data_IF_988969028872
#
_entry.id   IF_988969028872
#
_cell.length_a   1.000
_cell.length_b   1.000
_cell.length_c   1.000
_cell.angle_alpha   90.00
_cell.angle_beta   90.00
_cell.angle_gamma   90.00
#
_symmetry.space_group_name_H-M   'P 1'
#
loop_
_entity.id
_entity.type
_entity.pdbx_description
1 polymer ?
#
# COMPACT_ATOMS: atom_id res chain seq x y z
N UNK A 1 36.95 3.79 -11.14
CA UNK A 1 37.69 4.30 -9.77
C UNK A 1 36.10 5.82 -9.69
N UNK A 2 35.27 5.68 -9.29
CA UNK A 2 34.83 7.11 -9.21
C UNK A 2 35.23 8.18 -8.68
N UNK A 3 34.62 9.09 -8.43
CA UNK A 3 35.29 10.50 -8.06
C UNK A 3 34.67 10.62 -6.53
N UNK A 4 35.17 11.41 -5.67
CA UNK A 4 34.80 11.59 -4.56
C UNK A 4 33.32 12.57 -3.84
N UNK A 5 33.37 13.44 -5.14
CA UNK A 5 31.96 14.06 -5.55
C UNK A 5 30.74 13.64 -5.43
N UNK A 6 30.59 12.08 -5.62
CA UNK A 6 29.53 11.63 -6.09
C UNK A 6 28.48 11.29 -4.82
N UNK A 7 29.09 10.69 -3.74
CA UNK A 7 28.81 10.52 -2.53
C UNK A 7 28.62 11.71 -1.64
N UNK A 8 28.73 12.91 -1.58
CA UNK A 8 28.35 14.05 -0.85
C UNK A 8 26.93 14.51 -1.06
N UNK A 9 27.37 14.44 -2.50
CA UNK A 9 25.43 15.00 -2.94
C UNK A 9 24.31 13.90 -2.62
N UNK A 10 24.36 12.70 -1.76
CA UNK A 10 23.53 11.81 -1.70
C UNK A 10 23.08 11.58 -0.07
N UNK A 11 24.22 12.74 0.33
CA UNK A 11 24.09 12.71 1.50
C UNK A 11 22.92 13.66 2.12
N UNK A 12 23.07 14.77 1.00
CA UNK A 12 22.07 16.31 1.59
C UNK A 12 20.86 16.03 1.15
N UNK A 13 20.43 15.13 0.29
CA UNK A 13 19.47 14.75 -0.52
C UNK A 13 18.30 13.90 0.90
N UNK A 14 19.24 13.70 1.36
CA UNK A 14 18.15 12.78 1.69
C UNK A 14 18.01 13.53 3.78
N UNK A 15 18.57 14.85 3.90
CA UNK A 15 18.55 15.49 5.45
C UNK A 15 17.35 16.28 5.37
N UNK A 16 16.96 16.55 3.98
CA UNK A 16 15.82 17.57 3.44
C UNK A 16 14.26 17.17 3.70
N UNK A 17 14.55 15.99 3.43
CA UNK A 17 12.61 14.99 3.34
C UNK A 17 12.54 14.80 4.54
N UNK A 18 13.47 14.76 5.96
CA UNK A 18 13.34 13.82 7.20
C UNK A 18 12.95 15.07 7.94
N UNK A 19 12.98 16.47 7.78
CA UNK A 19 12.60 17.46 8.34
C UNK A 19 11.19 18.20 8.54
N UNK A 20 10.26 17.94 7.39
CA UNK A 20 8.96 18.49 7.30
C UNK A 20 7.94 17.23 7.84
N UNK A 21 8.21 15.80 8.09
CA UNK A 21 7.77 14.67 8.13
C UNK A 21 7.64 14.71 9.58
N UNK A 22 8.12 15.00 10.26
CA UNK A 22 8.21 15.38 11.88
C UNK A 22 7.11 15.89 12.53
N UNK A 23 7.34 17.05 11.93
CA UNK A 23 5.98 18.24 12.56
C UNK A 23 4.91 17.60 12.44
N UNK A 24 4.11 16.84 11.72
CA UNK A 24 2.71 16.51 11.69
C UNK A 24 2.42 15.41 12.52
N UNK A 25 3.19 14.32 13.56
CA UNK A 25 2.99 13.80 13.97
C UNK A 25 2.55 13.69 15.78
N UNK A 26 3.26 14.82 15.97
CA UNK A 26 2.98 15.42 17.48
C UNK A 26 1.75 15.83 17.92
N UNK A 27 0.77 15.95 17.08
CA UNK A 27 -0.39 16.55 17.47
C UNK A 27 -1.32 15.99 17.77
N UNK A 28 -1.87 14.74 17.87
CA UNK A 28 -3.10 13.95 18.78
C UNK A 28 -2.69 12.54 19.64
N UNK A 29 -1.92 12.36 20.05
CA UNK A 29 -2.02 11.28 21.08
C UNK A 29 -1.81 11.64 22.82
N UNK A 30 -2.20 12.76 23.24
CA UNK A 30 -2.67 13.06 24.19
C UNK A 30 -4.20 12.07 24.91
N UNK A 31 -4.12 11.25 25.20
CA UNK A 31 -5.51 10.67 25.61
C UNK A 31 -5.69 9.13 26.21
N UNK A 32 -4.89 8.86 26.96
CA UNK A 32 -5.25 7.88 27.83
C UNK A 32 -4.33 6.10 28.03
N UNK A 33 -3.92 5.56 28.64
CA UNK A 33 -3.44 4.53 28.57
C UNK A 33 -1.99 3.89 29.23
N UNK A 34 -1.93 4.52 30.42
CA UNK A 34 -0.61 3.53 31.30
C UNK A 34 -1.18 2.25 31.88
N UNK A 35 -0.62 1.26 30.47
CA UNK A 35 -0.50 0.34 30.52
C UNK A 35 1.11 -0.18 31.02
N UNK A 36 1.20 -1.03 31.76
CA UNK A 36 2.76 -1.21 31.80
C UNK A 36 2.65 -2.24 30.63
N UNK A 37 3.71 -1.48 29.85
CA UNK A 37 4.37 -2.35 28.79
C UNK A 37 4.97 -3.57 28.95
N UNK A 38 4.15 -4.71 28.74
CA UNK A 38 4.84 -6.16 28.61
C UNK A 38 5.82 -5.68 27.78
N UNK A 39 7.28 -5.80 27.66
CA UNK A 39 8.10 -5.55 26.20
C UNK A 39 7.85 -6.67 25.89
N UNK A 40 8.02 -6.35 24.93
CA UNK A 40 7.61 -7.29 23.02
C UNK A 40 8.85 -7.68 23.62
N UNK A 41 9.16 -9.02 24.22
CA UNK A 41 10.68 -9.54 23.77
C UNK A 41 10.77 -10.62 23.34
N UNK A 42 9.71 -11.16 22.06
CA UNK A 42 9.66 -12.16 21.38
C UNK A 42 9.28 -11.69 19.89
N UNK A 43 9.08 -10.30 20.02
CA UNK A 43 9.00 -9.90 18.66
C UNK A 43 10.54 -9.62 17.93
N UNK A 44 10.38 -10.37 16.31
CA UNK A 44 11.61 -9.65 15.59
C UNK A 44 10.93 -8.87 14.25
N UNK A 45 11.48 -7.64 13.94
CA UNK A 45 10.77 -7.28 12.48
C UNK A 45 11.52 -6.97 11.47
N UNK A 46 12.11 -7.82 10.83
CA UNK A 46 13.06 -7.99 9.60
C UNK A 46 12.42 -6.91 7.89
N UNK A 47 13.38 -6.35 7.18
CA UNK A 47 12.90 -5.88 5.78
C UNK A 47 13.80 -6.56 5.17
N UNK A 48 12.41 -6.82 3.82
CA UNK A 48 13.53 -7.14 2.85
C UNK A 48 13.24 -5.60 1.73
N UNK A 49 14.08 -5.75 0.50
CA UNK A 49 14.51 -4.29 -0.16
C UNK A 49 13.43 -3.25 -0.81
N UNK A 50 12.00 -3.96 -0.30
CA UNK A 50 11.38 -3.16 -1.44
C UNK A 50 10.43 -1.94 -0.62
N UNK A 51 10.42 -1.87 0.61
CA UNK A 51 10.10 -0.46 1.29
C UNK A 51 10.75 -0.74 2.61
N UNK A 52 12.17 -0.29 2.78
CA UNK A 52 13.20 -0.15 3.90
C UNK A 52 12.45 1.28 4.41
N UNK A 53 11.91 2.26 4.35
CA UNK A 53 11.51 3.19 4.75
C UNK A 53 10.14 3.11 5.65
N UNK A 54 9.13 2.14 5.06
CA UNK A 54 8.65 1.80 6.02
C UNK A 54 8.58 0.75 6.98
N UNK A 55 9.60 -0.21 6.87
CA UNK A 55 10.06 -0.94 7.82
C UNK A 55 10.68 -0.33 8.61
N UNK A 56 11.54 0.79 8.40
CA UNK A 56 12.13 1.40 9.73
C UNK A 56 10.97 2.37 10.51
N UNK A 57 10.21 3.07 9.61
CA UNK A 57 8.28 3.42 10.37
C UNK A 57 7.94 2.87 11.41
N UNK A 58 7.54 1.98 10.91
CA UNK A 58 6.80 0.41 11.82
C UNK A 58 8.02 0.29 12.89
N UNK A 59 8.88 -0.07 12.73
CA UNK A 59 9.59 -0.51 13.53
C UNK A 59 9.78 0.74 14.90
N UNK A 60 10.23 2.07 14.04
CA UNK A 60 9.55 3.16 15.60
C UNK A 60 8.03 3.31 15.93
N UNK A 61 7.31 2.79 15.22
CA UNK A 61 6.04 2.69 16.08
C UNK A 61 5.86 1.45 16.90
N UNK A 62 6.86 0.55 16.71
CA UNK A 62 6.63 -0.47 17.59
C UNK A 62 7.88 -0.36 18.94
N UNK A 63 8.50 0.50 18.48
CA UNK A 63 9.41 0.88 20.00
C UNK A 63 10.60 -0.14 19.74
N UNK A 64 11.24 -0.74 18.22
CA UNK A 64 12.13 -2.13 18.24
C UNK A 64 13.15 -1.20 17.55
N UNK A 65 14.11 -2.21 17.17
CA UNK A 65 15.04 -2.50 15.92
C UNK A 65 14.79 -3.34 15.43
N UNK A 66 14.96 -2.88 13.38
CA UNK A 66 14.81 -4.11 12.43
C UNK A 66 16.07 -4.91 12.82
N UNK A 67 15.55 -6.29 12.80
CA UNK A 67 16.44 -7.16 12.92
C UNK A 67 17.88 -7.09 11.92
N UNK A 68 18.42 -7.86 11.98
CA UNK A 68 19.99 -8.06 11.56
C UNK A 68 19.71 -8.82 10.25
N UNK A 69 19.46 -8.53 8.91
CA UNK A 69 19.61 -9.32 8.17
C UNK A 69 20.21 -8.34 6.70
N UNK A 70 21.10 -9.86 5.82
CA UNK A 70 21.31 -8.68 4.48
C UNK A 70 20.59 -9.75 3.54
N UNK A 71 19.78 -8.90 2.14
CA UNK A 71 19.33 -9.23 1.34
C UNK A 71 20.16 -8.37 0.20
N UNK A 72 20.58 -9.58 -0.78
CA UNK A 72 21.60 -9.04 -1.75
C UNK A 72 21.29 -10.05 -3.09
N UNK A 73 22.38 -10.13 -3.95
CA UNK A 73 22.23 -11.17 -4.93
C UNK A 73 23.77 -11.52 -5.28
N UNK A 74 23.52 -12.43 -5.51
CA UNK A 74 24.83 -13.05 -6.11
C UNK A 74 24.88 -12.65 -7.10
N UNK A 75 26.35 -13.04 -7.90
CA UNK A 75 27.20 -11.98 -9.21
C UNK A 75 26.12 -12.14 -10.63
N UNK A 76 25.41 -14.12 -10.78
CA UNK A 76 24.70 -14.19 -11.26
C UNK A 76 23.04 -13.50 -11.17
N UNK A 77 22.89 -13.22 -10.29
CA UNK A 77 21.64 -12.34 -10.02
C UNK A 77 20.71 -13.16 -9.17
N UNK A 78 21.19 -13.81 -8.71
CA UNK A 78 20.16 -15.01 -8.02
C UNK A 78 20.15 -14.31 -6.35
N UNK A 79 18.85 -14.00 -5.73
CA UNK A 79 19.16 -13.28 -4.33
C UNK A 79 19.35 -14.36 -3.10
N UNK A 80 20.06 -13.31 -2.47
CA UNK A 80 21.08 -14.32 -1.23
C UNK A 80 20.38 -13.44 0.07
N UNK A 81 20.20 -14.16 1.15
CA UNK A 81 19.43 -13.67 2.53
C UNK A 81 20.19 -14.57 3.34
N UNK A 82 20.80 -13.49 4.43
CA UNK A 82 21.81 -14.35 5.48
C UNK A 82 20.81 -13.13 6.99
N UNK A 83 20.32 -14.00 7.70
CA UNK A 83 19.52 -13.56 9.00
C UNK A 83 21.15 -13.77 9.97
N UNK A 84 21.10 -12.27 10.52
CA UNK A 84 22.52 -11.81 10.94
C UNK A 84 22.41 -11.83 12.75
N UNK A 85 21.01 -12.86 12.95
CA UNK A 85 21.00 -12.89 14.21
C UNK A 85 20.10 -13.91 15.05
N UNK A 86 20.04 -14.50 16.25
CA UNK A 86 19.09 -16.01 16.85
C UNK A 86 17.84 -15.66 16.74
N UNK A 87 17.17 -15.94 15.51
CA UNK A 87 15.77 -16.02 15.65
C UNK A 87 14.94 -17.47 16.26
N UNK A 88 15.16 -18.21 16.75
CA UNK A 88 14.99 -19.34 17.72
C UNK A 88 13.67 -19.16 18.66
N UNK A 89 12.72 -19.65 18.25
CA UNK A 89 11.32 -19.42 19.49
C UNK A 89 11.03 -18.29 19.09
N UNK A 90 11.44 -17.15 18.77
CA UNK A 90 10.76 -15.94 18.40
C UNK A 90 9.83 -15.70 17.55
N UNK A 91 8.98 -14.55 17.58
CA UNK A 91 7.65 -14.24 16.30
C UNK A 91 8.38 -12.76 15.25
N UNK A 92 8.75 -14.07 14.13
CA UNK A 92 9.44 -13.34 13.19
C UNK A 92 7.91 -12.23 12.54
N UNK A 93 8.48 -11.09 11.53
CA UNK A 93 7.63 -10.49 11.01
C UNK A 93 8.27 -9.82 9.69
N UNK A 94 8.27 -10.32 8.50
CA UNK A 94 8.85 -9.89 7.17
C UNK A 94 8.03 -9.39 6.37
N UNK A 95 8.27 -7.56 6.52
CA UNK A 95 8.17 -6.68 6.01
C UNK A 95 8.17 -6.59 4.18
N UNK A 96 7.77 -6.81 3.55
CA UNK A 96 8.14 -6.78 2.16
C UNK A 96 6.77 -6.53 1.39
N UNK A 97 6.31 -4.86 0.80
CA UNK A 97 5.55 -5.37 -0.35
C UNK A 97 5.69 -5.82 -1.19
N UNK A 98 5.55 -6.66 -2.47
CA UNK A 98 5.80 -7.17 -4.06
C UNK A 98 5.20 -6.20 -4.71
N UNK A 99 6.05 -5.18 -4.74
CA UNK A 99 6.19 -4.36 -6.00
C UNK A 99 7.47 -4.57 -6.45
N UNK A 100 7.15 -3.66 -7.38
CA UNK A 100 8.49 -3.41 -8.39
C UNK A 100 9.31 -3.31 -8.11
N UNK A 101 10.29 -4.07 -8.63
CA UNK A 101 10.87 -5.36 -9.41
C UNK A 101 10.18 -6.27 -8.79
N UNK A 102 8.89 -6.57 -9.03
CA UNK A 102 8.28 -8.04 -8.54
C UNK A 102 8.34 -9.16 -8.15
N UNK A 103 8.94 -9.90 -9.13
CA UNK A 103 9.34 -10.88 -9.22
C UNK A 103 10.61 -11.39 -8.46
N UNK A 104 12.05 -10.25 -8.50
CA UNK A 104 12.89 -10.29 -7.24
C UNK A 104 12.32 -9.90 -5.74
N UNK A 105 11.54 -8.98 -5.49
CA UNK A 105 10.69 -8.91 -4.16
C UNK A 105 9.91 -10.07 -3.85
N UNK A 106 9.48 -10.88 -4.59
CA UNK A 106 8.36 -11.80 -4.53
C UNK A 106 9.73 -13.04 -3.58
N UNK A 107 10.69 -12.90 -4.69
CA UNK A 107 11.56 -14.37 -4.04
C UNK A 107 12.34 -13.70 -3.19
N UNK A 108 13.00 -12.63 -2.94
CA UNK A 108 13.46 -11.80 -1.52
C UNK A 108 12.47 -12.42 -0.56
N UNK A 109 11.06 -12.11 -0.29
CA UNK A 109 10.55 -12.56 0.63
C UNK A 109 10.30 -14.14 0.47
N UNK A 110 10.40 -14.70 -0.07
CA UNK A 110 10.13 -16.91 -0.22
C UNK A 110 11.47 -17.18 0.35
N UNK A 111 12.47 -16.04 0.36
CA UNK A 111 13.63 -17.10 0.39
C UNK A 111 14.05 -16.23 1.93
N UNK A 112 13.23 -14.99 2.77
CA UNK A 112 13.76 -14.32 3.72
C UNK A 112 12.23 -15.42 4.99
N UNK A 113 11.17 -15.95 4.80
CA UNK A 113 10.85 -16.71 4.93
C UNK A 113 11.05 -18.08 5.28
N UNK A 114 11.79 -18.67 3.97
CA UNK A 114 12.17 -20.04 4.71
C UNK A 114 13.97 -19.91 5.50
N UNK A 115 14.72 -18.98 5.38
CA UNK A 115 15.93 -18.84 6.31
C UNK A 115 15.33 -19.18 7.68
N UNK A 116 14.06 -18.01 8.10
CA UNK A 116 13.88 -18.04 9.01
C UNK A 116 13.37 -19.23 9.70
N UNK A 117 12.43 -19.66 8.88
CA UNK A 117 11.57 -21.10 9.39
C UNK A 117 13.36 -22.59 9.55
N UNK A 118 14.35 -22.39 8.25
CA UNK A 118 15.27 -23.35 8.78
C UNK A 118 16.10 -22.20 10.29
N UNK A 119 16.03 -21.41 10.57
CA UNK A 119 16.55 -20.76 11.80
C UNK A 119 15.66 -21.03 13.15
N UNK A 120 14.86 -21.88 12.70
CA UNK A 120 13.88 -22.32 14.03
C UNK A 120 12.90 -20.84 14.24
N UNK A 121 12.74 -19.97 13.52
CA UNK A 121 11.20 -19.04 14.35
C UNK A 121 10.16 -19.55 15.01
N UNK A 122 9.62 -19.69 15.94
CA UNK A 122 8.70 -20.13 16.55
C UNK A 122 7.16 -19.78 15.46
N UNK A 123 6.89 -18.65 15.10
CA UNK A 123 5.97 -18.22 13.88
C UNK A 123 7.03 -17.05 12.63
N UNK A 124 6.34 -17.28 11.38
CA UNK A 124 6.77 -16.20 10.86
C UNK A 124 5.79 -15.77 10.40
N UNK A 125 4.94 -14.57 10.28
CA UNK A 125 3.86 -13.52 9.08
C UNK A 125 4.78 -12.80 8.12
N UNK A 126 4.02 -12.97 7.40
CA UNK A 126 4.46 -11.86 6.54
C UNK A 126 4.27 -10.69 5.86
N UNK A 127 4.50 -9.64 6.29
CA UNK A 127 3.70 -8.29 6.25
C UNK A 127 3.94 -7.66 4.45
N UNK A 128 2.42 -7.51 3.99
CA UNK A 128 3.00 -7.23 2.30
C UNK A 128 1.97 -6.23 2.05
N UNK A 129 2.41 -5.20 2.48
CA UNK A 129 1.57 -3.78 2.04
C UNK A 129 0.64 -4.00 0.83
N UNK A 130 1.49 -4.34 -0.04
CA UNK A 130 1.48 -4.63 -1.32
C UNK A 130 1.20 -5.85 -2.10
N UNK A 131 -0.14 -6.57 -2.44
CA UNK A 131 0.64 -7.63 -2.69
C UNK A 131 0.53 -7.66 -4.83
N UNK A 132 1.16 -8.19 -4.94
CA UNK A 132 1.61 -7.91 -6.05
C UNK A 132 0.94 -9.14 -6.97
N UNK A 133 0.50 -8.76 -8.26
CA UNK A 133 -0.82 -10.03 -8.75
C UNK A 133 -1.81 -10.10 -8.28
N UNK A 134 -2.25 -9.40 -7.63
CA UNK A 134 -3.45 -9.19 -7.19
C UNK A 134 -4.44 -8.90 -8.00
N UNK A 135 -4.23 -8.43 -9.15
CA UNK A 135 -5.06 -8.59 -10.52
C UNK A 135 -5.57 -9.55 -11.04
N UNK A 136 -4.63 -10.40 -11.20
CA UNK A 136 -5.15 -12.07 -11.82
C UNK A 136 -5.22 -12.97 -10.65
N UNK A 137 -6.85 -12.54 -9.81
CA UNK A 137 -7.90 -12.95 -9.01
C UNK A 137 -8.67 -13.94 -9.92
N UNK A 138 -8.76 -13.89 -11.26
CA UNK A 138 -9.78 -15.08 -11.52
C UNK A 138 -9.36 -15.00 -12.79
N UNK A 139 -10.26 -16.47 -13.92
CA UNK A 139 -9.71 -16.58 -15.09
C UNK A 139 -10.85 -15.27 -15.96
N UNK A 140 -10.33 -14.22 -16.46
CA UNK A 140 -11.31 -13.42 -17.26
C UNK A 140 -11.35 -13.80 -18.98
N UNK A 141 -10.90 -14.77 -18.95
CA UNK A 141 -11.02 -15.46 -20.16
C UNK A 141 -10.21 -17.01 -20.60
N UNK A 142 -10.55 -18.11 -21.40
CA UNK A 142 -9.63 -18.92 -21.58
C UNK A 142 -8.47 -19.48 -21.15
N UNK A 143 -7.35 -20.38 -20.60
CA UNK A 143 -6.32 -20.59 -20.81
C UNK A 143 -5.19 -19.20 -19.91
N UNK A 144 -6.05 -18.52 -18.95
CA UNK A 144 -5.13 -17.15 -18.62
C UNK A 144 -4.94 -18.19 -16.96
N UNK A 145 -3.92 -17.87 -16.09
CA UNK A 145 -3.45 -18.21 -14.60
C UNK A 145 -4.64 -17.41 -14.06
N UNK A 146 -4.82 -17.73 -12.49
CA UNK A 146 -4.99 -17.14 -11.40
C UNK A 146 -3.62 -16.72 -10.69
N UNK A 147 -2.80 -16.07 -10.87
CA UNK A 147 -1.65 -15.66 -10.72
C UNK A 147 -1.66 -15.22 -8.97
N UNK A 148 -2.80 -14.81 -8.48
CA UNK A 148 -3.06 -14.07 -7.37
C UNK A 148 -2.80 -15.86 -6.43
N UNK A 149 -3.35 -16.47 -6.71
CA UNK A 149 -3.55 -18.04 -5.92
C UNK A 149 -2.28 -18.65 -5.54
N UNK A 150 -1.40 -18.55 -6.81
CA UNK A 150 -0.03 -18.63 -7.59
C UNK A 150 0.60 -18.54 -6.58
N UNK A 151 0.75 -17.28 -5.94
CA UNK A 151 1.72 -16.12 -4.74
C UNK A 151 1.31 -16.86 -3.56
N UNK A 152 -0.06 -16.57 -3.66
CA UNK A 152 -0.29 -17.33 -1.85
C UNK A 152 -0.10 -18.74 -1.56
N UNK A 153 0.52 -19.46 -2.78
CA UNK A 153 0.70 -21.04 -2.23
C UNK A 153 2.15 -21.29 -2.12
N UNK A 154 3.28 -20.53 -3.08
CA UNK A 154 4.32 -19.98 -2.83
C UNK A 154 4.88 -19.00 -1.39
N UNK A 155 3.70 -18.06 -0.95
CA UNK A 155 4.19 -17.36 0.38
C UNK A 155 4.26 -18.82 1.61
N UNK A 156 2.88 -19.45 1.49
CA UNK A 156 2.78 -20.97 2.50
C UNK A 156 3.59 -21.75 2.10
N UNK A 157 3.88 -21.97 0.87
CA UNK A 157 5.36 -23.12 0.76
C UNK A 157 6.69 -22.87 0.95
N UNK A 158 7.05 -21.45 1.39
CA UNK A 158 7.92 -21.00 1.67
C UNK A 158 8.42 -20.94 3.73
N UNK A 159 6.86 -21.15 4.08
CA UNK A 159 6.49 -21.22 5.50
C UNK A 159 5.76 -20.14 6.25
N UNK A 160 5.11 -18.92 5.82
CA UNK A 160 4.30 -18.29 6.30
C UNK A 160 3.25 -18.88 6.80
N UNK A 161 3.17 -18.39 8.16
CA UNK A 161 2.41 -19.22 9.12
C UNK A 161 0.75 -17.90 9.40
N UNK A 162 1.04 -16.79 8.81
CA UNK A 162 -0.13 -15.91 8.84
C UNK A 162 0.35 -14.69 7.54
N UNK A 163 -0.60 -13.99 7.17
CA UNK A 163 0.57 -13.05 6.13
C UNK A 163 -1.22 -11.53 6.85
N UNK A 164 0.12 -10.77 6.63
CA UNK A 164 -0.70 -9.41 6.72
C UNK A 164 -0.72 -8.50 5.60
N UNK A 165 -1.66 -8.41 4.96
CA UNK A 165 -1.83 -6.96 3.73
C UNK A 165 -2.64 -5.55 3.89
N UNK A 166 -2.61 -5.55 3.04
CA UNK A 166 -3.31 -4.00 3.23
C UNK A 166 -4.12 -3.92 2.02
N UNK A 167 -5.58 -3.66 1.77
CA UNK A 167 -6.33 -3.30 0.93
C UNK A 167 -6.21 -4.10 -0.33
N UNK A 168 -6.15 -5.58 -0.27
CA UNK A 168 -6.47 -6.49 -1.30
C UNK A 168 -7.41 -6.01 -2.58
N UNK A 169 -6.90 -6.28 -3.63
CA UNK A 169 -7.45 -5.74 -4.94
C UNK A 169 -9.08 -6.49 -5.19
N UNK A 170 -8.97 -7.59 -4.36
CA UNK A 170 -10.14 -8.25 -3.82
C UNK A 170 -10.39 -8.91 -3.28
N UNK A 171 -11.85 -9.10 -2.26
CA UNK A 171 -11.41 -9.82 -0.81
C UNK A 171 -11.65 -10.87 -0.90
N UNK A 172 -11.67 -11.58 -1.93
CA UNK A 172 -12.14 -12.80 -2.32
C UNK A 172 -10.09 -13.66 -2.28
N UNK A 173 -9.16 -12.97 -2.27
CA UNK A 173 -7.77 -13.65 -2.47
C UNK A 173 -7.69 -13.56 -1.17
N UNK A 174 -8.36 -13.37 0.40
CA UNK A 174 -7.99 -14.11 1.68
C UNK A 174 -8.02 -15.72 1.60
N UNK A 175 -9.16 -16.27 0.61
CA UNK A 175 -9.88 -17.15 0.79
C UNK A 175 -8.89 -17.91 0.18
N UNK A 176 -7.99 -17.55 -0.67
CA UNK A 176 -6.72 -18.05 -1.61
C UNK A 176 -5.45 -19.02 -0.43
N UNK A 177 -5.85 -18.17 0.51
CA UNK A 177 -4.58 -18.49 1.49
C UNK A 177 -5.75 -19.85 2.56
N UNK A 178 -4.54 -20.84 3.09
CA UNK A 178 -5.00 -22.09 3.86
C UNK A 178 -4.38 -21.07 5.53
N UNK A 179 -3.76 -20.26 5.47
CA UNK A 179 -3.25 -19.64 6.39
C UNK A 179 -3.98 -18.50 6.68
N UNK A 180 -4.13 -18.14 8.04
CA UNK A 180 -4.74 -16.79 8.76
C UNK A 180 -4.34 -15.38 7.81
N UNK A 181 -5.17 -14.77 7.11
CA UNK A 181 -5.19 -13.29 6.31
C UNK A 181 -5.65 -12.34 7.28
N UNK A 182 -4.82 -10.96 7.94
CA UNK A 182 -5.29 -9.86 8.33
C UNK A 182 -5.05 -8.95 6.71
N UNK A 183 -6.59 -8.58 6.62
CA UNK A 183 -6.55 -7.41 5.33
C UNK A 183 -6.75 -6.10 5.91
N UNK A 184 -6.15 -5.74 6.11
CA UNK A 184 -6.30 -4.00 7.03
C UNK A 184 -6.81 -3.38 5.86
N UNK A 185 -7.73 -2.12 6.24
CA UNK A 185 -7.70 -0.66 5.08
C UNK A 185 -7.53 0.10 5.34
N UNK A 186 -7.06 0.43 4.45
CA UNK A 186 -6.61 2.16 4.52
C UNK A 186 -7.67 3.12 4.85
N UNK A 187 -8.85 2.89 4.56
CA UNK A 187 -10.25 3.42 4.53
C UNK A 187 -10.02 4.39 5.54
N UNK A 188 -9.90 4.14 6.94
CA UNK A 188 -9.96 5.64 8.25
C UNK A 188 -8.80 6.71 7.71
N UNK A 189 -7.75 5.69 7.16
CA UNK A 189 -6.53 6.73 6.90
C UNK A 189 -6.38 7.84 6.06
N UNK A 190 -7.14 7.42 5.24
CA UNK A 190 -7.45 8.27 4.30
C UNK A 190 -8.61 9.16 3.85
N UNK A 191 -9.49 8.63 5.28
CA UNK A 191 -10.86 9.60 5.19
C UNK A 191 -9.89 10.62 5.96
N UNK A 192 -9.33 10.46 6.68
CA UNK A 192 -8.32 11.79 7.92
C UNK A 192 -7.59 13.10 7.41
N UNK A 193 -7.14 11.95 5.86
CA UNK A 193 -6.44 13.32 5.39
C UNK A 193 -7.31 13.86 3.66
N UNK A 194 -8.33 12.93 3.48
CA UNK A 194 -9.67 13.52 2.54
C UNK A 194 -10.28 15.03 3.66
N UNK A 195 -10.26 15.00 4.82
CA UNK A 195 -10.93 15.85 5.72
C UNK A 195 -10.02 17.01 6.13
N UNK A 196 -8.99 17.13 6.15
CA UNK A 196 -8.40 17.79 6.56
C UNK A 196 -7.17 18.38 5.19
N UNK A 197 -7.31 17.80 3.80
CA UNK A 197 -6.64 18.62 2.85
C UNK A 197 -8.00 18.95 1.78
N UNK A 198 -8.99 18.55 1.55
CA UNK A 198 -10.00 18.61 0.40
C UNK A 198 -11.18 19.16 1.57
N UNK A 199 -11.64 18.58 2.43
CA UNK A 199 -12.95 18.62 3.16
C UNK A 199 -13.74 17.72 3.25
N UNK A 200 -15.13 17.92 3.89
CA UNK A 200 -16.35 16.73 3.85
C UNK A 200 -16.81 17.24 2.74
N UNK A 201 -17.50 18.30 2.32
CA UNK A 201 -18.84 18.58 1.32
C UNK A 201 -17.81 18.15 0.07
N UNK A 202 -17.88 16.93 -0.20
CA UNK A 202 -17.36 15.93 -1.13
C UNK A 202 -18.50 15.06 -2.05
N UNK A 203 -18.54 14.92 -3.35
CA UNK A 203 -18.94 13.78 -3.99
C UNK A 203 -17.92 12.86 -3.91
N UNK A 204 -18.03 11.26 -3.53
CA UNK A 204 -17.10 10.16 -3.60
C UNK A 204 -17.17 9.65 -5.27
N UNK A 205 -16.54 9.44 -5.82
CA UNK A 205 -16.88 8.79 -7.07
C UNK A 205 -15.95 7.12 -7.26
N UNK A 206 -16.64 6.03 -7.95
CA UNK A 206 -16.27 5.04 -8.43
C UNK A 206 -15.74 5.44 -9.40
N UNK A 207 -14.19 4.93 -9.62
CA UNK A 207 -14.00 5.19 -11.02
C UNK A 207 -14.60 3.70 -12.34
N UNK A 208 -15.54 2.89 -11.63
CA UNK A 208 -15.69 1.57 -12.04
C UNK A 208 -16.94 0.89 -11.42
N UNK A 209 -17.64 0.19 -11.77
CA UNK A 209 -18.62 -0.74 -11.35
C UNK A 209 -17.89 -2.10 -9.89
N UNK A 210 -16.70 -1.82 -10.53
CA UNK A 210 -15.79 -3.14 -9.82
C UNK A 210 -15.21 -2.44 -8.39
N UNK A 211 -15.00 -0.68 -8.39
CA UNK A 211 -15.23 -0.23 -7.06
C UNK A 211 -16.83 0.42 -6.22
N UNK A 212 -17.24 -0.17 -6.50
CA UNK A 212 -18.99 1.04 -6.03
C UNK A 212 -18.66 0.45 -4.37
N UNK A 213 -18.59 -0.73 -4.13
CA UNK A 213 -18.46 -1.31 -2.65
C UNK A 213 -17.37 -0.23 -1.78
N UNK A 214 -16.37 -0.10 -2.32
CA UNK A 214 -15.30 1.11 -1.39
C UNK A 214 -15.85 2.30 -1.41
N UNK A 215 -16.32 2.85 -2.61
CA UNK A 215 -16.67 4.45 -2.62
C UNK A 215 -17.72 4.17 -2.02
N UNK A 216 -18.66 3.37 -1.77
CA UNK A 216 -19.68 3.59 -0.78
C UNK A 216 -19.33 3.57 0.51
N UNK A 217 -18.31 2.96 0.92
CA UNK A 217 -17.69 2.79 2.48
C UNK A 217 -17.46 3.89 2.55
N UNK A 218 -16.53 4.91 1.82
CA UNK A 218 -16.21 6.15 2.07
C UNK A 218 -17.21 7.10 1.61
N UNK A 219 -18.14 6.87 1.12
CA UNK A 219 -19.32 7.98 0.54
C UNK A 219 -19.82 7.78 2.33
N UNK A 220 -20.66 6.78 2.78
CA UNK A 220 -20.79 6.78 4.30
C UNK A 220 -20.34 7.08 5.23
N UNK A 221 -18.91 7.30 5.24
CA UNK A 221 -18.28 7.56 6.16
C UNK A 221 -18.00 9.39 6.44
N UNK A 222 -18.00 9.79 5.27
CA UNK A 222 -18.10 11.36 5.57
C UNK A 222 -19.26 11.63 5.17
N UNK A 223 -20.49 10.77 4.87
CA UNK A 223 -22.04 11.41 4.74
C UNK A 223 -21.89 11.76 3.56
N UNK A 224 -21.56 11.87 2.29
CA UNK A 224 -21.44 12.40 1.25
C UNK A 224 -22.23 10.99 0.37
N UNK A 225 -21.95 12.29 -1.16
CA UNK A 225 -22.69 12.11 -2.11
C UNK A 225 -22.13 10.37 -2.67
N UNK A 226 -22.46 10.02 -3.55
CA UNK A 226 -21.92 8.70 -4.31
C UNK A 226 -22.23 8.80 -6.00
N UNK A 227 -21.63 8.95 -6.53
CA UNK A 227 -21.77 8.66 -7.81
C UNK A 227 -20.29 7.71 -8.84
N UNK A 228 -20.94 7.06 -9.57
CA UNK A 228 -19.82 5.89 -10.35
C UNK A 228 -19.72 6.82 -11.74
N UNK A 229 -18.75 5.97 -11.71
CA UNK A 229 -18.22 6.26 -14.08
C UNK A 229 -18.45 4.73 -14.47
N UNK A 230 -19.34 4.62 -15.55
CA UNK A 230 -19.65 3.21 -16.11
C UNK A 230 -19.30 3.84 -17.25
N UNK A 231 -18.21 2.77 -17.68
CA UNK A 231 -17.34 2.45 -18.64
C UNK A 231 -17.95 1.50 -19.87
N UNK A 232 -18.90 2.12 -20.93
CA UNK A 232 -19.39 1.42 -21.71
C UNK A 232 -18.40 1.12 -23.41
N UNK A 233 -17.98 0.13 -23.89
CA UNK A 233 -17.52 0.30 -25.14
C UNK A 233 -18.48 -0.35 -25.85
N UNK A 234 -19.49 0.86 -26.67
CA UNK A 234 -20.55 0.57 -27.32
C UNK A 234 -20.20 -0.43 -28.59
N UNK A 235 -19.15 0.00 -29.15
CA UNK A 235 -18.40 -0.45 -30.56
C UNK A 235 -17.07 -1.03 -30.58
N UNK A 236 -16.49 -2.29 -30.59
CA UNK A 236 -14.87 -2.13 -31.09
C UNK A 236 -14.50 -1.09 -31.42
N UNK A 237 -13.41 -0.58 -31.29
CA UNK A 237 -12.48 0.47 -32.05
C UNK A 237 -13.33 1.74 -32.25
N UNK A 238 -14.24 2.36 -31.36
CA UNK A 238 -14.62 3.43 -30.44
C UNK A 238 -14.11 3.83 -29.13
N UNK A 239 -13.71 5.42 -29.16
CA UNK A 239 -13.64 5.74 -28.08
C UNK A 239 -14.48 5.39 -26.81
N UNK A 240 -14.19 5.01 -25.89
CA UNK A 240 -14.67 4.53 -24.27
C UNK A 240 -15.58 6.03 -24.15
N UNK A 241 -16.77 5.54 -23.89
CA UNK A 241 -17.85 6.67 -23.75
C UNK A 241 -17.88 6.32 -21.97
N UNK A 242 -18.14 7.87 -21.05
CA UNK A 242 -17.99 7.50 -19.58
C UNK A 242 -19.29 7.91 -19.47
N UNK A 243 -20.23 7.26 -18.81
CA UNK A 243 -21.58 7.47 -18.33
C UNK A 243 -21.22 7.69 -16.85
N UNK A 244 -21.57 8.98 -16.05
CA UNK A 244 -22.09 9.44 -15.08
C UNK A 244 -23.47 9.26 -14.39
N UNK A 245 -23.14 8.17 -13.22
CA UNK A 245 -24.08 7.75 -12.94
C UNK A 245 -24.22 8.39 -11.86
N UNK A 246 -24.91 8.94 -10.89
CA UNK A 246 -25.46 10.14 -10.24
C UNK A 246 -24.71 11.73 -10.26
N UNK A 247 -24.98 13.15 -9.51
CA UNK A 247 -24.99 14.22 -9.48
C UNK A 247 -23.58 14.52 -9.20
N UNK A 248 -22.83 15.28 -10.24
CA UNK A 248 -21.34 15.72 -9.79
C UNK A 248 -21.49 17.54 -10.22
N UNK A 249 -22.57 18.09 -10.91
CA UNK A 249 -22.46 19.56 -11.37
C UNK A 249 -22.36 20.33 -9.76
N UNK A 250 -21.06 21.34 -10.18
CA UNK A 250 -21.07 22.43 -8.87
C UNK A 250 -20.28 21.53 -7.77
N UNK A 251 -20.06 20.06 -7.91
CA UNK A 251 -19.51 19.35 -6.64
C UNK A 251 -17.99 18.94 -6.71
N UNK A 252 -17.34 19.24 -5.42
CA UNK A 252 -16.10 18.63 -5.38
C UNK A 252 -16.32 16.89 -5.60
N UNK A 253 -15.66 16.57 -6.12
CA UNK A 253 -15.59 15.09 -6.91
C UNK A 253 -13.68 14.11 -6.22
N UNK A 254 -14.07 13.46 -5.46
CA UNK A 254 -12.79 12.45 -4.88
C UNK A 254 -13.28 10.95 -5.51
N UNK A 255 -12.37 10.49 -6.15
CA UNK A 255 -11.96 9.00 -7.15
C UNK A 255 -11.10 8.74 -5.77
N UNK A 256 -12.12 7.19 -5.43
CA UNK A 256 -11.88 6.55 -4.80
C UNK A 256 -11.37 5.17 -5.43
N UNK A 257 -9.94 4.38 -5.11
CA UNK A 257 -9.45 3.19 -5.71
C UNK A 257 -8.88 2.44 -4.89
N UNK A 258 -8.30 1.07 -5.25
CA UNK A 258 -7.06 0.42 -4.25
C UNK A 258 -6.05 0.83 -4.95
N UNK A 259 -5.73 0.92 -6.53
CA UNK A 259 -4.34 1.64 -6.81
C UNK A 259 -4.21 1.97 -8.10
N UNK A 260 -3.51 2.77 -8.25
CA UNK A 260 -3.05 3.30 -9.73
C UNK A 260 -1.85 3.18 -10.59
N UNK A 261 -2.16 2.43 -11.91
CA UNK A 261 -0.98 2.19 -11.84
C UNK A 261 -0.19 3.10 -13.66
N UNK A 262 -1.14 3.35 -14.60
CA UNK A 262 -0.19 4.13 -15.52
C UNK A 262 -1.00 4.94 -15.82
N UNK A 263 -2.19 5.41 -14.78
CA UNK A 263 -2.80 6.60 -14.49
C UNK A 263 -3.95 6.98 -15.73
N UNK A 264 -3.89 6.25 -16.54
CA UNK A 264 -4.97 6.35 -18.15
C UNK A 264 -6.32 6.43 -17.30
N UNK A 265 -6.56 5.48 -16.95
CA UNK A 265 -8.28 5.08 -16.57
C UNK A 265 -8.51 6.79 -15.52
N UNK A 266 -7.55 7.16 -14.28
CA UNK A 266 -7.73 7.68 -13.59
C UNK A 266 -8.08 9.29 -13.74
N UNK A 267 -6.95 10.16 -15.12
CA UNK A 267 -6.88 11.10 -15.75
C UNK A 267 -8.07 11.33 -16.42
N UNK A 268 -8.29 9.98 -17.31
CA UNK A 268 -9.87 10.35 -18.10
C UNK A 268 -11.06 10.41 -17.43
N UNK A 269 -11.00 9.90 -16.01
CA UNK A 269 -12.10 9.76 -15.31
C UNK A 269 -12.71 11.13 -14.96
N UNK A 270 -11.05 12.02 -14.23
CA UNK A 270 -11.09 13.33 -13.86
C UNK A 270 -11.19 14.34 -14.63
N UNK A 271 -10.88 14.05 -16.41
CA UNK A 271 -11.89 14.96 -17.70
C UNK A 271 -13.04 14.70 -17.50
N UNK A 272 -13.59 13.35 -17.42
CA UNK A 272 -14.95 13.35 -17.84
C UNK A 272 -16.06 14.54 -17.08
N UNK A 273 -15.52 13.64 -15.21
CA UNK A 273 -15.80 14.69 -14.31
C UNK A 273 -16.01 16.12 -14.68
N UNK A 274 -15.23 16.64 -14.48
CA UNK A 274 -15.00 18.13 -14.96
C UNK A 274 -16.00 18.32 -16.14
N UNK A 275 -15.97 17.66 -17.54
CA UNK A 275 -17.01 18.14 -18.60
C UNK A 275 -18.13 17.81 -17.74
N UNK A 276 -18.42 17.22 -17.22
CA UNK A 276 -19.77 16.74 -16.49
C UNK A 276 -20.37 17.99 -15.41
N UNK A 277 -19.64 19.01 -15.24
CA UNK A 277 -19.72 20.45 -14.67
C UNK A 277 -19.13 20.08 -12.98
N UNK A 278 -18.05 19.43 -12.60
CA UNK A 278 -17.82 19.00 -11.14
C UNK A 278 -16.61 20.29 -11.35
N UNK A 279 -16.70 21.07 -9.83
CA UNK A 279 -15.53 22.15 -9.59
C UNK A 279 -14.69 21.87 -9.31
N UNK A 280 -13.94 21.13 -8.80
CA UNK A 280 -12.92 20.11 -8.68
C UNK A 280 -12.54 18.54 -8.21
N UNK A 281 -11.85 17.73 -9.03
CA UNK A 281 -11.21 17.07 -8.79
C UNK A 281 -9.96 16.15 -8.19
N UNK A 282 -10.04 15.57 -7.28
CA UNK A 282 -9.03 14.76 -6.44
C UNK A 282 -9.27 13.52 -6.07
N UNK A 283 -8.44 12.46 -5.88
CA UNK A 283 -8.46 11.11 -5.77
C UNK A 283 -7.98 10.71 -4.23
N UNK A 284 -8.31 9.44 -4.19
CA UNK A 284 -7.33 8.70 -3.05
C UNK A 284 -7.49 7.78 -3.31
N UNK A 285 -6.12 6.92 -3.44
CA UNK A 285 -5.67 5.45 -3.80
C UNK A 285 -4.31 5.12 -2.75
N UNK A 286 -4.88 3.90 -2.76
CA UNK A 286 -4.32 3.09 -1.43
C UNK A 286 -2.64 3.05 -2.03
N UNK A 287 -2.97 1.93 -3.13
CA UNK A 287 -1.68 1.80 -3.64
C UNK A 287 -0.94 2.86 -4.85
N UNK A 288 0.15 3.10 -5.22
CA UNK A 288 0.96 3.94 -6.11
C UNK A 288 1.57 3.11 -6.72
N UNK A 289 1.44 2.57 -7.45
CA UNK A 289 2.18 1.53 -8.79
C UNK A 289 3.00 2.92 -9.33
N UNK A 290 2.04 3.87 -10.20
CA UNK A 290 2.67 5.19 -10.46
C UNK A 290 3.50 4.25 -11.85
N UNK A 291 3.26 3.12 -12.52
CA UNK A 291 3.98 2.90 -13.51
C UNK A 291 3.65 3.72 -14.95
N UNK A 292 5.43 3.72 -15.86
CA UNK A 292 5.21 4.41 -16.57
C UNK A 292 5.11 5.77 -16.81
N UNK A 293 4.35 6.18 -17.79
CA UNK A 293 3.81 7.57 -17.89
C UNK A 293 2.79 8.40 -16.93
N UNK A 294 2.69 7.27 -15.67
CA UNK A 294 1.73 7.93 -15.11
C UNK A 294 2.05 9.21 -14.12
N UNK A 295 2.89 9.50 -13.33
CA UNK A 295 3.30 10.82 -12.80
C UNK A 295 3.10 12.16 -14.01
N UNK A 296 3.56 11.93 -15.16
CA UNK A 296 3.54 12.86 -16.26
C UNK A 296 1.98 12.97 -16.70
N UNK A 297 0.87 11.84 -16.74
CA UNK A 297 0.11 12.31 -16.75
C UNK A 297 -1.00 12.89 -16.02
N UNK A 298 -1.02 12.55 -14.88
CA UNK A 298 -1.16 13.01 -13.35
C UNK A 298 -1.49 14.66 -12.98
N UNK A 299 0.39 15.18 -13.53
CA UNK A 299 0.65 16.23 -13.38
C UNK A 299 -0.10 17.34 -14.79
N UNK A 300 -0.32 16.68 -15.74
CA UNK A 300 -1.12 17.69 -17.15
C UNK A 300 -2.40 17.48 -16.74
N UNK A 301 -2.89 16.78 -15.69
CA UNK A 301 -4.55 16.22 -15.61
C UNK A 301 -5.28 17.28 -14.66
N UNK A 302 -6.43 17.30 -15.01
CA UNK A 302 -7.66 18.02 -14.27
C UNK A 302 -7.35 17.55 -12.64
N UNK A 303 -6.71 17.02 -12.47
CA UNK A 303 -6.64 16.62 -10.86
C UNK A 303 -5.99 17.33 -10.29
N UNK A 304 -6.66 18.10 -8.63
CA UNK A 304 -5.73 18.92 -8.36
C UNK A 304 -5.00 18.21 -7.31
N UNK A 305 -5.37 17.57 -6.56
CA UNK A 305 -4.86 16.46 -5.35
C UNK A 305 -4.88 15.22 -5.96
N UNK A 306 -3.77 14.35 -5.77
CA UNK A 306 -3.87 12.35 -5.41
C UNK A 306 -3.55 11.93 -4.35
N UNK A 307 -4.45 11.66 -3.15
CA UNK A 307 -3.53 11.10 -2.08
C UNK A 307 -3.69 9.71 -2.12
N UNK A 308 -2.41 9.72 -1.16
CA UNK A 308 -1.77 8.06 -1.88
C UNK A 308 -1.27 7.68 -0.57
N UNK A 309 -0.73 5.86 -0.14
CA UNK A 309 -0.29 5.98 0.77
C UNK A 309 1.55 5.39 0.42
N UNK A 310 2.30 5.11 1.45
CA UNK A 310 3.17 4.20 1.79
C UNK A 310 3.65 2.85 1.13
N UNK A 311 2.78 2.07 0.83
CA UNK A 311 2.33 0.72 0.94
C UNK A 311 3.48 0.36 -0.23
N UNK A 312 4.27 1.29 -1.43
CA UNK A 312 4.50 1.10 -2.55
C UNK A 312 5.47 2.39 -2.11
N UNK A 313 6.84 2.17 -2.11
CA UNK A 313 7.87 3.64 -1.88
C UNK A 313 7.69 4.21 -3.30
N UNK A 314 7.57 5.57 -3.29
CA UNK A 314 7.60 6.81 -4.35
C UNK A 314 8.78 6.94 -4.90
N UNK A 315 8.72 6.52 -6.28
CA UNK A 315 10.05 7.06 -7.18
C UNK A 315 10.07 9.39 -6.76
N UNK A 316 11.01 9.45 -7.07
CA UNK A 316 11.65 10.78 -6.79
C UNK A 316 10.77 11.94 -7.43
N UNK A 317 10.05 11.34 -9.16
CA UNK A 317 9.88 12.22 -9.87
C UNK A 317 8.28 12.74 -9.73
N UNK A 318 7.56 11.27 -8.92
CA UNK A 318 6.42 11.36 -7.37
C UNK A 318 6.02 12.43 -6.54
N UNK A 319 7.24 12.21 -5.97
CA UNK A 319 7.49 13.10 -5.26
C UNK A 319 7.15 14.74 -5.29
N UNK A 320 8.41 14.81 -6.03
CA UNK A 320 7.97 16.07 -6.92
C UNK A 320 6.98 16.78 -7.39
N UNK A 321 5.86 16.14 -7.86
CA UNK A 321 5.15 16.11 -8.67
C UNK A 321 4.20 17.45 -8.35
N UNK A 322 4.19 17.91 -6.91
CA UNK A 322 3.06 18.80 -6.26
C UNK A 322 1.76 18.33 -6.36
N UNK A 323 1.61 17.70 -6.90
CA UNK A 323 0.03 16.95 -6.84
C UNK A 323 -0.06 15.70 -6.14
N UNK A 324 0.98 15.20 -5.63
CA UNK A 324 0.93 13.74 -4.68
C UNK A 324 1.10 13.51 -3.52
N UNK A 325 0.40 13.65 -2.91
CA UNK A 325 0.52 13.52 -1.11
C UNK A 325 0.55 12.01 -0.60
N UNK A 326 1.00 11.91 0.50
CA UNK A 326 1.60 10.27 0.88
C UNK A 326 1.08 10.63 2.18
N UNK A 327 0.52 9.09 2.58
CA UNK A 327 -0.21 9.09 4.07
C UNK A 327 0.74 7.53 4.31
N UNK A 328 1.06 7.75 5.70
CA UNK A 328 1.75 6.80 5.89
C UNK A 328 0.86 5.58 6.91
N UNK A 329 1.12 4.05 6.50
CA UNK A 329 0.44 3.17 7.13
C UNK A 329 1.23 2.31 8.19
N UNK A 330 2.05 3.06 8.97
CA UNK A 330 3.34 2.66 9.35
C UNK A 330 2.16 2.54 10.74
N UNK A 331 1.71 3.36 11.27
CA UNK A 331 0.62 3.66 12.85
C UNK A 331 -0.50 1.88 12.34
N UNK A 332 -1.25 1.70 11.28
CA UNK A 332 -2.19 0.81 11.08
C UNK A 332 -1.16 -0.33 11.43
N UNK A 333 -0.02 -0.56 10.68
CA UNK A 333 0.64 -1.90 9.95
C UNK A 333 1.83 -2.48 11.58
N UNK A 334 1.66 -1.36 11.90
CA UNK A 334 2.76 -1.25 12.89
C UNK A 334 1.68 -2.03 14.12
N UNK A 335 0.34 -1.32 14.73
CA UNK A 335 -0.57 -1.70 15.64
C UNK A 335 -0.79 -3.20 15.26
N UNK A 336 -1.29 -3.81 14.36
CA UNK A 336 -1.63 -4.81 13.72
C UNK A 336 -0.28 -5.82 14.19
N UNK A 337 0.74 -5.55 13.83
CA UNK A 337 1.97 -6.19 14.25
C UNK A 337 2.23 -6.62 16.17
N UNK A 338 2.21 -5.69 16.60
CA UNK A 338 1.65 -5.40 17.94
C UNK A 338 0.53 -6.28 18.64
N UNK A 339 -0.25 -6.30 17.97
CA UNK A 339 -1.86 -7.00 18.73
C UNK A 339 -1.10 -8.84 17.94
N UNK A 340 -0.91 -8.85 16.77
CA UNK A 340 -0.58 -10.08 16.60
C UNK A 340 0.33 -11.08 17.45
N UNK A 341 1.58 -10.26 18.10
CA UNK A 341 2.42 -10.38 18.79
C UNK A 341 2.07 -11.00 20.28
N UNK A 342 1.05 -10.31 20.66
CA UNK A 342 0.46 -10.42 21.56
C UNK A 342 -0.91 -10.90 21.69
N UNK A 343 -1.14 -11.48 20.53
CA UNK A 343 -2.66 -12.73 20.82
C UNK A 343 -3.81 -11.68 21.31
N UNK A 344 -3.80 -10.17 20.38
CA UNK A 344 -4.66 -9.41 20.79
C UNK A 344 -6.02 -9.59 19.42
N UNK A 345 -6.82 -9.15 19.68
CA UNK A 345 -8.01 -9.34 17.93
C UNK A 345 -7.46 -7.88 17.60
N UNK A 346 -7.70 -8.04 15.94
CA UNK A 346 -6.83 -7.15 14.90
C UNK A 346 -8.26 -6.50 14.48
N UNK A 347 -9.82 -6.79 14.61
CA UNK A 347 -10.93 -6.96 14.43
C UNK A 347 -10.95 -5.48 14.42
N UNK A 348 -10.73 -4.74 15.19
CA UNK A 348 -11.33 -2.92 15.31
C UNK A 348 -10.74 -2.16 14.80
N UNK A 349 -9.38 -3.05 13.99
CA UNK A 349 -8.58 -2.02 12.41
C UNK A 349 -8.98 -2.06 11.22
N UNK A 350 -10.11 -3.30 11.36
CA UNK A 350 -11.00 -2.91 9.93
C UNK A 350 -12.53 -2.23 9.89
#
# INVERSE_FOLDING_TARGET
MGSPAAREQQGRIQGSIAGDLAGDLAGNLEGKGQGKGSAMQDLKLFSGNANVALARAVARYLDVELGRCEVGSFSDGECAVEIGENVRGLDCFVLQPTCAPQNSHLMELLIMIDALKRASARRITAVVPYYGYARQDRKVRPRVPITAKLVADLIQTAGAHRILCMDLHSGQIQGFFDIPVDNLYSTRLMLDAIERRIGTDVTVISPDAGGTERARSYAKRLSARLAIIDKRREVANVAEVMHIIGDVEGQTCIIVDDMVDTAGTLTEAARSLMEAGATSVHAAITHPILSGPAVKRISESALQQVIVTDTIPLRADAAESGKIHVVSVAGPIGEAIRRINNEESVSSLF
#
